data_IF_345285867855
#
_entry.id   IF_345285867855
#
_cell.length_a   1.000
_cell.length_b   1.000
_cell.length_c   1.000
_cell.angle_alpha   90.00
_cell.angle_beta   90.00
_cell.angle_gamma   90.00
#
_symmetry.space_group_name_H-M   'P 1'
#
loop_
_entity.id
_entity.type
_entity.pdbx_description
1 polymer ?
#
# COMPACT_ATOMS: atom_id res chain seq x y z
N UNK A 1 6.03 1.89 23.65
CA UNK A 1 5.93 1.60 22.28
C UNK A 1 4.41 0.33 22.14
N UNK A 2 4.54 0.97 21.40
CA UNK A 2 2.64 0.09 20.98
C UNK A 2 3.00 -1.60 19.98
N UNK A 3 2.09 -2.19 20.19
CA UNK A 3 2.53 -3.43 19.83
C UNK A 3 2.24 -3.76 18.75
N UNK A 4 2.00 -2.46 17.78
CA UNK A 4 1.21 -2.87 16.24
C UNK A 4 3.00 -2.37 15.14
N UNK A 5 3.23 -3.63 15.01
CA UNK A 5 3.98 -3.50 13.66
C UNK A 5 3.32 -3.47 12.66
N UNK A 6 3.95 -2.39 12.11
CA UNK A 6 3.63 -2.54 10.16
C UNK A 6 5.03 -3.45 9.33
N UNK A 7 4.17 -4.26 8.36
CA UNK A 7 4.98 -4.67 7.61
C UNK A 7 4.39 -4.45 6.07
N UNK A 8 5.01 -3.89 5.12
CA UNK A 8 4.28 -3.78 3.62
C UNK A 8 4.66 -5.48 2.88
N UNK A 9 3.34 -5.57 2.35
CA UNK A 9 3.97 -6.56 0.94
C UNK A 9 3.55 -6.15 -0.13
N UNK A 10 4.45 -6.21 -0.81
CA UNK A 10 4.82 -6.00 -2.07
C UNK A 10 3.66 -6.29 -3.17
N UNK A 11 3.21 -5.53 -4.56
CA UNK A 11 2.19 -6.11 -4.90
C UNK A 11 2.77 -6.71 -6.04
N UNK A 12 2.32 -7.79 -6.65
CA UNK A 12 2.97 -8.99 -7.63
C UNK A 12 2.51 -7.90 -9.19
N UNK A 13 1.33 -7.33 -9.26
CA UNK A 13 0.37 -6.72 -10.36
C UNK A 13 1.50 -5.61 -10.73
N UNK A 14 1.66 -5.05 -9.25
CA UNK A 14 2.27 -3.80 -9.42
C UNK A 14 3.80 -3.98 -10.47
N UNK A 15 4.53 -4.63 -9.23
CA UNK A 15 6.34 -4.96 -9.82
C UNK A 15 6.09 -5.28 -11.04
N UNK A 16 5.20 -6.26 -11.54
CA UNK A 16 5.00 -6.42 -13.03
C UNK A 16 4.35 -5.51 -13.89
N UNK A 17 3.86 -4.54 -13.92
CA UNK A 17 3.08 -3.50 -14.27
C UNK A 17 4.17 -1.83 -14.40
N UNK A 18 4.76 -1.94 -13.36
CA UNK A 18 5.89 -0.75 -12.99
C UNK A 18 7.31 -1.10 -12.21
N UNK A 19 7.91 -2.09 -12.94
CA UNK A 19 8.63 -2.99 -11.82
C UNK A 19 9.88 -2.15 -11.36
N UNK A 20 10.27 -0.08 -12.42
CA UNK A 20 11.15 0.63 -11.64
C UNK A 20 10.67 1.12 -10.31
N UNK A 21 9.28 1.81 -10.63
CA UNK A 21 8.58 2.21 -9.70
C UNK A 21 8.53 1.47 -8.51
N UNK A 22 7.95 0.39 -8.56
CA UNK A 22 7.47 -0.65 -7.49
C UNK A 22 9.69 -1.03 -6.76
N UNK A 23 10.21 -0.71 -7.34
CA UNK A 23 11.37 -1.16 -6.66
C UNK A 23 11.23 -0.13 -5.84
N UNK A 24 12.11 0.97 -6.32
CA UNK A 24 11.56 2.36 -5.64
C UNK A 24 10.91 2.73 -4.50
N UNK A 25 9.73 2.18 -4.59
CA UNK A 25 8.62 2.07 -3.30
C UNK A 25 8.91 0.89 -2.09
N UNK A 26 9.44 0.02 -2.90
CA UNK A 26 9.92 -1.21 -2.03
C UNK A 26 11.09 -0.09 -1.33
N UNK A 27 12.01 -0.03 -1.96
CA UNK A 27 13.11 0.72 -1.17
C UNK A 27 12.67 1.48 -0.05
N UNK A 28 12.08 2.72 -0.38
CA UNK A 28 11.50 3.31 0.22
C UNK A 28 11.26 3.30 1.35
N UNK A 29 10.22 2.20 1.16
CA UNK A 29 9.85 0.95 2.42
C UNK A 29 10.37 0.25 3.33
N UNK A 30 11.49 0.10 3.04
CA UNK A 30 12.21 -0.89 4.01
C UNK A 30 12.99 0.10 5.04
N UNK A 31 12.77 1.37 4.63
CA UNK A 31 13.26 2.42 5.63
C UNK A 31 12.50 3.15 6.58
N UNK A 32 11.35 2.67 6.56
CA UNK A 32 9.83 2.72 7.06
C UNK A 32 9.98 1.61 8.01
N UNK A 33 10.01 0.18 7.74
CA UNK A 33 9.45 -0.97 8.27
C UNK A 33 9.71 -2.37 7.58
N UNK A 34 9.36 -3.32 7.70
CA UNK A 34 9.94 -4.63 7.26
C UNK A 34 9.00 -4.61 6.13
N UNK A 35 9.78 -5.57 5.20
CA UNK A 35 8.98 -5.45 3.54
C UNK A 35 9.13 -7.54 3.49
N UNK A 36 8.21 -7.64 3.44
CA UNK A 36 7.89 -8.94 3.23
C UNK A 36 8.02 -9.46 1.55
N UNK A 37 7.80 -10.66 1.63
CA UNK A 37 7.95 -11.15 -0.11
C UNK A 37 6.79 -11.14 -0.25
N UNK A 38 6.47 -11.95 -1.32
CA UNK A 38 4.78 -12.20 -2.02
C UNK A 38 4.44 -12.87 -1.40
N UNK A 39 3.19 -12.68 -0.98
CA UNK A 39 2.10 -13.09 0.40
C UNK A 39 2.11 -14.71 -0.27
N UNK A 40 2.11 -15.11 -1.35
CA UNK A 40 1.73 -16.71 -1.62
C UNK A 40 3.10 -16.79 -1.21
N UNK A 41 4.66 -17.06 -1.32
CA UNK A 41 5.48 -17.86 -0.79
C UNK A 41 6.14 -17.32 0.26
N UNK A 42 5.97 -16.62 0.89
CA UNK A 42 6.46 -15.50 1.99
C UNK A 42 5.60 -16.45 3.57
N UNK A 43 6.54 -17.28 3.96
CA UNK A 43 6.85 -18.37 4.85
C UNK A 43 6.22 -17.89 6.22
N UNK A 44 7.08 -16.64 6.57
CA UNK A 44 7.47 -15.72 7.78
C UNK A 44 6.36 -16.15 8.55
N UNK A 45 6.36 -16.11 10.19
CA UNK A 45 5.52 -15.96 10.52
C UNK A 45 5.34 -14.35 11.18
N UNK A 46 4.32 -13.89 11.08
CA UNK A 46 4.08 -12.50 11.85
C UNK A 46 3.42 -12.35 12.76
N UNK A 47 3.63 -11.77 13.66
CA UNK A 47 2.71 -11.27 15.10
C UNK A 47 1.27 -11.24 14.91
N UNK A 48 0.38 -11.74 15.47
CA UNK A 48 -1.23 -11.32 15.35
C UNK A 48 -1.49 -9.96 15.93
N UNK A 49 -2.12 -9.02 15.15
CA UNK A 49 -2.42 -7.78 15.38
C UNK A 49 -1.42 -6.86 14.57
N UNK A 50 -0.27 -7.08 13.83
CA UNK A 50 0.13 -6.35 12.81
C UNK A 50 -0.07 -5.83 11.83
N UNK A 51 -0.08 -5.08 11.14
CA UNK A 51 -1.06 -4.36 9.76
C UNK A 51 0.09 -4.55 8.92
N UNK A 52 -0.97 -5.09 7.99
CA UNK A 52 -0.02 -5.93 6.46
C UNK A 52 -0.61 -4.65 5.46
N UNK A 53 0.42 -3.90 5.31
CA UNK A 53 -0.04 -2.77 4.05
C UNK A 53 0.13 -2.53 2.42
N UNK A 54 -1.08 -3.23 2.18
CA UNK A 54 -1.08 -3.56 0.71
C UNK A 54 -1.16 -2.60 -0.38
N UNK A 55 -1.33 -3.20 -1.56
CA UNK A 55 -1.43 -2.00 -2.84
C UNK A 55 -2.95 -2.57 -3.65
N UNK A 56 -3.01 -3.60 -3.96
CA UNK A 56 -4.20 -4.12 -4.69
C UNK A 56 -5.02 -5.36 -3.84
N UNK A 57 -6.30 -5.28 -4.37
CA UNK A 57 -7.40 -5.84 -3.82
C UNK A 57 -7.04 -7.64 -3.48
N UNK A 58 -6.17 -8.44 -4.75
CA UNK A 58 -5.97 -9.62 -4.78
C UNK A 58 -5.29 -9.85 -3.92
N UNK A 59 -3.84 -8.45 -3.52
CA UNK A 59 -3.43 -8.98 -2.48
C UNK A 59 -3.39 -8.77 -0.64
N UNK A 60 -4.69 -8.05 -0.49
CA UNK A 60 -5.68 -8.44 0.53
C UNK A 60 -6.43 -9.68 0.31
N UNK A 61 -7.16 -10.24 -0.52
CA UNK A 61 -7.49 -11.36 -0.50
C UNK A 61 -6.90 -12.33 0.19
N UNK A 62 -5.64 -12.47 -0.51
CA UNK A 62 -4.11 -13.01 -0.63
C UNK A 62 -3.65 -13.52 1.18
N UNK A 63 -4.10 -11.95 1.59
CA UNK A 63 -3.50 -11.95 2.97
C UNK A 63 -4.73 -12.21 4.18
N UNK A 64 -5.73 -12.15 3.55
CA UNK A 64 -6.81 -12.42 4.49
C UNK A 64 -7.44 -13.66 4.94
N UNK A 65 -6.69 -14.83 3.39
CA UNK A 65 -6.75 -16.40 3.56
C UNK A 65 -5.48 -16.74 4.00
N UNK A 66 -4.35 -16.12 4.08
CA UNK A 66 -3.05 -16.85 4.33
C UNK A 66 -2.40 -15.95 5.75
N UNK A 67 -2.76 -15.02 5.84
CA UNK A 67 -2.07 -14.75 7.13
C UNK A 67 -3.38 -14.02 7.81
N UNK A 68 -4.53 -14.81 8.25
CA UNK A 68 -5.67 -13.91 8.67
C UNK A 68 -5.44 -13.37 10.60
N UNK A 69 -4.18 -13.31 11.34
CA UNK A 69 -4.31 -12.70 12.09
C UNK A 69 -3.39 -11.43 11.95
N UNK A 70 -2.92 -11.09 10.46
CA UNK A 70 -2.69 -9.49 10.20
C UNK A 70 -3.74 -8.79 10.25
N UNK A 71 -3.74 -7.26 9.90
CA UNK A 71 -4.90 -6.10 9.67
C UNK A 71 -5.07 -5.94 8.78
N UNK A 72 -5.09 -6.17 7.69
CA UNK A 72 -5.15 -5.38 6.35
C UNK A 72 -5.43 -4.04 6.07
N UNK A 73 -4.65 -3.13 5.74
CA UNK A 73 -4.47 -1.60 5.50
C UNK A 73 -3.96 -1.16 4.26
N UNK A 74 -4.68 -0.73 3.14
CA UNK A 74 -4.38 -0.37 2.00
C UNK A 74 -3.29 0.83 2.21
N UNK A 75 -2.14 0.75 1.65
CA UNK A 75 -1.13 1.53 1.51
C UNK A 75 -1.25 2.66 1.39
N UNK A 76 -1.97 3.57 0.64
CA UNK A 76 -2.65 4.57 0.37
C UNK A 76 -3.24 5.55 1.65
N UNK A 77 -3.98 5.25 1.76
CA UNK A 77 -4.88 5.15 2.96
C UNK A 77 -3.72 5.21 4.03
N UNK A 78 -2.55 4.50 4.54
CA UNK A 78 -1.67 4.79 5.15
C UNK A 78 -0.92 6.31 4.62
N UNK A 79 -0.34 6.03 3.49
CA UNK A 79 0.99 7.09 3.04
C UNK A 79 0.36 8.60 3.56
N UNK A 80 -1.25 8.65 2.98
CA UNK A 80 -1.92 9.50 3.61
C UNK A 80 -2.10 10.35 4.86
N UNK A 81 -2.50 9.31 5.85
CA UNK A 81 -2.72 9.61 7.09
C UNK A 81 -1.38 9.87 7.90
N UNK A 82 0.17 8.77 7.47
CA UNK A 82 0.94 9.25 7.71
C UNK A 82 1.91 10.78 7.50
N UNK A 83 2.07 10.73 6.40
CA UNK A 83 2.62 11.91 5.75
C UNK A 83 3.90 11.81 5.51
N UNK A 84 4.45 10.75 5.36
CA UNK A 84 6.10 10.70 5.49
C UNK A 84 6.29 10.56 4.38
N UNK A 85 5.70 10.81 2.78
CA UNK A 85 6.15 10.57 1.41
C UNK A 85 6.55 12.23 1.60
N UNK A 86 7.67 12.65 0.93
CA UNK A 86 7.83 13.79 0.31
C UNK A 86 7.08 13.71 -1.51
N UNK A 87 5.88 14.21 -1.54
CA UNK A 87 5.10 14.40 -2.60
C UNK A 87 5.78 15.28 -3.14
N UNK A 88 6.02 15.02 -4.92
CA UNK A 88 6.11 16.19 -6.16
C UNK A 88 4.53 17.26 -5.88
N UNK A 89 5.42 18.52 -6.70
CA UNK A 89 4.48 19.45 -6.88
C UNK A 89 4.27 19.29 -8.37
N UNK A 90 2.97 18.75 -8.87
CA UNK A 90 2.34 18.60 -10.24
C UNK A 90 1.46 19.85 -10.01
N UNK A 91 1.59 20.87 -9.69
CA UNK A 91 0.62 21.83 -9.94
C UNK A 91 0.40 22.70 -11.50
N UNK A 92 -0.98 22.66 -12.29
CA UNK A 92 -1.72 22.36 -13.45
C UNK A 92 -1.18 21.41 -14.17
N UNK A 93 -1.28 20.12 -13.67
CA UNK A 93 -1.42 19.33 -14.26
C UNK A 93 -3.01 18.52 -14.09
N UNK A 94 -3.52 17.94 -15.08
CA UNK A 94 -5.36 17.60 -15.25
C UNK A 94 -4.71 16.13 -16.01
N UNK A 95 -4.88 15.12 -14.57
CA UNK A 95 -5.45 13.56 -14.95
C UNK A 95 -6.68 13.62 -14.89
N UNK A 96 -7.27 11.98 -15.64
CA UNK A 96 -8.26 11.27 -15.39
C UNK A 96 -7.84 10.28 -14.57
N UNK A 97 -8.44 9.57 -13.78
CA UNK A 97 -8.71 9.03 -12.32
C UNK A 97 -9.27 8.00 -12.93
N UNK A 98 -9.10 6.63 -13.07
CA UNK A 98 -9.76 5.58 -12.59
C UNK A 98 -9.89 4.42 -11.97
N UNK A 99 -10.79 4.33 -10.88
CA UNK A 99 -10.55 3.70 -9.65
C UNK A 99 -10.60 2.00 -9.58
N UNK A 100 -9.74 0.86 -9.48
CA UNK A 100 -10.36 0.04 -9.64
C UNK A 100 -11.51 -0.50 -9.07
N UNK A 101 -11.94 -1.62 -9.89
CA UNK A 101 -13.65 -1.72 -9.51
C UNK A 101 -13.21 -2.69 -8.36
N UNK A 102 -12.10 -3.51 -7.95
CA UNK A 102 -12.13 -4.36 -7.17
C UNK A 102 -12.02 -3.41 -5.50
N UNK A 103 -11.66 -1.99 -5.76
CA UNK A 103 -11.70 -1.29 -4.60
C UNK A 103 -13.01 -0.34 -4.13
N UNK A 104 -14.16 -1.24 -5.24
CA UNK A 104 -15.51 -0.23 -4.79
C UNK A 104 -16.06 -0.53 -3.49
N UNK A 105 -15.98 -1.66 -2.74
CA UNK A 105 -16.13 -1.73 -1.12
C UNK A 105 -15.51 -1.23 -0.37
N UNK A 106 -14.61 -0.08 -0.85
CA UNK A 106 -13.46 0.46 0.43
C UNK A 106 -13.15 1.79 -0.19
N UNK A 107 -14.22 3.29 -0.28
CA UNK A 107 -13.71 4.08 -0.79
C UNK A 107 -13.59 4.71 0.02
N UNK A 108 -12.73 4.52 1.03
CA UNK A 108 -11.83 4.95 2.05
C UNK A 108 -10.17 4.77 0.71
N UNK A 109 -10.03 3.96 0.18
CA UNK A 109 -8.81 3.70 -0.69
C UNK A 109 -8.83 5.20 -2.04
N UNK A 110 -10.69 5.01 -2.29
CA UNK A 110 -10.12 5.87 -3.45
C UNK A 110 -10.31 7.51 -2.70
N UNK A 111 -10.47 7.68 -1.85
CA UNK A 111 -10.30 9.18 -0.80
C UNK A 111 -8.70 9.22 -0.79
N UNK A 112 -8.25 8.48 -0.31
CA UNK A 112 -7.14 8.26 -0.15
C UNK A 112 -5.97 8.67 -1.60
N UNK A 113 -6.59 8.32 -2.78
CA UNK A 113 -5.72 8.47 -3.95
C UNK A 113 -6.18 10.07 -4.38
N UNK A 114 -7.28 10.63 -3.90
CA UNK A 114 -7.87 11.65 -4.41
C UNK A 114 -6.76 12.62 -3.25
N UNK A 115 -6.77 12.47 -2.38
CA UNK A 115 -6.32 13.50 -1.01
C UNK A 115 -4.65 13.34 -1.49
N UNK A 116 -3.76 12.41 -1.93
CA UNK A 116 -2.52 12.04 -2.29
C UNK A 116 -1.99 13.47 -3.51
N UNK A 117 -3.49 12.74 -4.59
CA UNK A 117 -3.31 14.18 -5.78
C UNK A 117 -3.14 15.30 -5.51
N UNK A 118 -3.90 15.75 -4.53
CA UNK A 118 -4.37 16.73 -3.97
C UNK A 118 -3.49 17.42 -3.25
N UNK A 119 -2.81 16.75 -2.92
CA UNK A 119 -1.21 17.88 -2.09
C UNK A 119 -0.27 17.40 -2.86
N UNK A 120 -0.35 16.94 -4.19
CA UNK A 120 0.64 17.33 -5.31
C UNK A 120 0.57 18.59 -6.08
N UNK A 121 -0.87 18.97 -6.06
CA UNK A 121 -1.42 19.83 -7.32
C UNK A 121 -2.10 19.74 -7.98
N UNK A 122 -2.38 18.11 -8.00
CA UNK A 122 -2.95 18.05 -9.46
C UNK A 122 -4.76 17.69 -9.46
#
# INVERSE_FOLDING_TARGET
>A
MTGMDNIYFPSCNFTKASPQAAKKLRDWMKEQMPVAGCCRVDKRGYPAGSRALYLCQACREGLEERFPQLLPENLFVWLDREGGLALPDYSGLTVSLQDCWRDRAHPEIHQAVRSLLGKMGV
#
